data_IF_955721398453
#
_entry.id   IF_955721398453
#
_cell.length_a   1.000
_cell.length_b   1.000
_cell.length_c   1.000
_cell.angle_alpha   90.00
_cell.angle_beta   90.00
_cell.angle_gamma   90.00
#
_symmetry.space_group_name_H-M   'P 1'
#
loop_
_entity.id
_entity.type
_entity.pdbx_description
1 polymer ?
#
# COMPACT_ATOMS: atom_id res chain seq x y z
N UNK A 1 -45.72 1.66 1.88
CA UNK A 1 -45.01 0.53 1.25
C UNK A 1 -44.80 -0.58 1.99
N UNK A 2 -45.56 -1.48 2.17
CA UNK A 2 -45.42 -2.72 3.01
C UNK A 2 -43.93 -3.63 2.28
N UNK A 3 -42.88 -3.85 2.72
CA UNK A 3 -42.01 -4.75 2.23
C UNK A 3 -42.45 -5.96 2.99
N UNK A 4 -42.52 -7.58 2.12
CA UNK A 4 -42.88 -8.67 2.75
C UNK A 4 -41.78 -9.30 3.58
N UNK A 5 -41.81 -9.86 4.64
CA UNK A 5 -40.63 -10.73 5.14
C UNK A 5 -39.37 -11.14 4.13
N UNK A 6 -40.37 -11.56 3.15
CA UNK A 6 -39.46 -12.66 2.51
C UNK A 6 -38.63 -11.54 1.62
N UNK A 7 -38.80 -10.83 1.00
CA UNK A 7 -38.71 -9.44 0.52
C UNK A 7 -37.14 -9.43 1.02
N UNK A 8 -37.60 -8.56 2.22
CA UNK A 8 -36.09 -8.28 3.19
C UNK A 8 -35.32 -9.51 3.51
N UNK A 9 -35.81 -10.44 3.75
CA UNK A 9 -34.68 -11.76 3.68
C UNK A 9 -34.01 -12.20 2.42
N UNK A 10 -34.47 -12.04 1.06
CA UNK A 10 -33.66 -11.71 0.25
C UNK A 10 -32.69 -10.85 -0.17
N UNK A 11 -33.12 -9.80 0.24
CA UNK A 11 -32.20 -8.74 0.40
C UNK A 11 -31.16 -8.68 1.52
N UNK A 12 -31.25 -9.34 2.40
CA UNK A 12 -30.48 -9.15 3.77
C UNK A 12 -29.67 -10.83 3.02
N UNK A 13 -29.68 -12.08 2.20
CA UNK A 13 -29.19 -12.36 2.11
C UNK A 13 -28.26 -12.51 0.88
N UNK A 14 -28.82 -11.73 0.31
CA UNK A 14 -27.41 -10.62 -0.79
C UNK A 14 -26.68 -9.96 -0.86
N UNK A 15 -26.84 -9.69 0.48
CA UNK A 15 -25.90 -8.59 1.00
C UNK A 15 -24.56 -9.60 1.91
N UNK A 16 -25.02 -10.61 2.42
CA UNK A 16 -24.04 -11.06 2.93
C UNK A 16 -23.04 -12.49 1.59
N UNK A 17 -23.82 -12.93 1.28
CA UNK A 17 -23.26 -13.33 -0.33
C UNK A 17 -22.50 -12.65 -0.93
N UNK A 18 -22.23 -10.96 -0.96
CA UNK A 18 -21.01 -10.30 -1.53
C UNK A 18 -20.22 -10.31 -0.27
N UNK A 19 -20.50 -10.20 1.26
CA UNK A 19 -19.26 -10.08 1.87
C UNK A 19 -18.36 -11.08 1.74
N UNK A 20 -18.78 -12.57 1.67
CA UNK A 20 -18.20 -13.69 1.64
C UNK A 20 -17.36 -13.39 0.38
N UNK A 21 -17.72 -13.41 -0.44
CA UNK A 21 -16.97 -12.56 -1.89
C UNK A 21 -15.67 -12.22 -1.65
N UNK A 22 -15.98 -11.10 -1.41
CA UNK A 22 -15.30 -9.50 -1.15
C UNK A 22 -14.11 -10.36 0.18
N UNK A 23 -13.76 -10.94 1.13
CA UNK A 23 -13.18 -11.55 1.95
C UNK A 23 -12.44 -12.74 1.24
N UNK A 24 -13.04 -13.65 0.58
CA UNK A 24 -12.52 -14.16 -0.51
C UNK A 24 -11.17 -14.15 -1.59
N UNK A 25 -11.65 -12.70 -2.38
CA UNK A 25 -10.79 -11.78 -2.55
C UNK A 25 -9.65 -11.77 -1.88
N UNK A 26 -9.62 -10.85 -1.07
CA UNK A 26 -9.01 -10.32 -0.23
C UNK A 26 -7.65 -11.27 0.15
N UNK A 27 -8.07 -12.42 0.96
CA UNK A 27 -6.92 -13.54 1.55
C UNK A 27 -6.96 -14.37 -0.09
N UNK A 28 -7.42 -14.22 -0.77
CA UNK A 28 -6.94 -15.88 -1.79
C UNK A 28 -6.07 -14.50 -2.80
N UNK A 29 -6.36 -13.80 -3.37
CA UNK A 29 -5.81 -12.76 -4.59
C UNK A 29 -5.24 -11.40 -4.59
N UNK A 30 -5.71 -11.36 -3.55
CA UNK A 30 -4.68 -9.43 -3.14
C UNK A 30 -3.70 -9.54 -2.78
N UNK A 31 -2.88 -10.73 -2.01
CA UNK A 31 -1.18 -11.02 -1.56
C UNK A 31 -0.74 -10.88 -3.06
N UNK A 32 -1.48 -11.43 -4.19
CA UNK A 32 -0.40 -11.65 -5.55
C UNK A 32 -0.69 -10.01 -6.25
N UNK A 33 -1.69 -9.73 -6.06
CA UNK A 33 -1.58 -8.14 -6.14
C UNK A 33 -0.69 -7.33 -5.58
N UNK A 34 -0.66 -7.16 -4.24
CA UNK A 34 0.24 -6.50 -3.52
C UNK A 34 1.68 -6.92 -3.58
N UNK A 35 2.06 -8.06 -4.04
CA UNK A 35 3.60 -8.46 -4.40
C UNK A 35 3.87 -8.37 -5.67
N UNK A 36 2.95 -8.43 -7.12
CA UNK A 36 3.06 -7.59 -8.19
C UNK A 36 3.25 -6.14 -8.59
N UNK A 37 2.60 -5.21 -7.07
CA UNK A 37 2.73 -4.08 -6.78
C UNK A 37 4.05 -3.51 -6.78
N UNK A 38 5.18 -4.32 -5.29
CA UNK A 38 5.79 -4.18 -4.67
C UNK A 38 6.82 -4.38 -5.63
N UNK A 39 7.13 -5.44 -6.90
CA UNK A 39 7.67 -5.91 -7.76
C UNK A 39 8.13 -4.69 -8.95
N UNK A 40 6.87 -3.82 -9.33
CA UNK A 40 7.06 -3.27 -10.45
C UNK A 40 7.40 -2.13 -9.93
N UNK A 41 7.28 -1.51 -8.47
CA UNK A 41 7.54 -0.54 -8.02
C UNK A 41 9.04 -0.12 -7.77
N UNK A 42 9.62 -1.47 -6.91
CA UNK A 42 11.21 -1.29 -6.41
C UNK A 42 11.67 -1.37 -8.26
N UNK A 43 11.05 -2.28 -8.80
CA UNK A 43 12.07 -1.87 -10.52
C UNK A 43 12.58 -0.87 -11.11
N UNK A 44 10.83 0.00 -10.91
CA UNK A 44 10.84 1.58 -11.56
C UNK A 44 12.04 2.37 -10.59
N UNK A 45 11.87 2.09 -9.19
CA UNK A 45 12.97 2.88 -8.40
C UNK A 45 14.22 2.62 -8.40
N UNK A 46 14.48 1.10 -8.97
CA UNK A 46 15.60 0.96 -9.58
C UNK A 46 16.06 0.99 -10.72
N UNK A 47 15.32 1.23 -11.57
CA UNK A 47 16.18 1.70 -13.04
C UNK A 47 16.25 3.54 -13.46
N UNK A 48 15.52 4.36 -11.87
CA UNK A 48 16.07 5.59 -12.25
C UNK A 48 17.78 5.93 -11.70
N UNK A 49 18.28 6.84 -12.49
CA UNK A 49 20.10 6.86 -11.93
C UNK A 49 19.71 7.25 -11.14
N UNK A 50 20.88 7.15 -9.86
CA UNK A 50 21.24 8.05 -8.70
C UNK A 50 20.63 9.51 -9.04
N UNK A 51 21.73 10.13 -9.84
CA UNK A 51 21.57 11.91 -10.23
C UNK A 51 20.27 12.12 -10.92
N UNK A 52 19.29 11.51 -11.27
CA UNK A 52 18.07 11.93 -11.71
C UNK A 52 17.03 11.40 -10.09
N UNK A 53 17.37 11.22 -9.44
CA UNK A 53 16.54 10.78 -7.93
C UNK A 53 15.72 12.22 -7.71
N UNK A 54 16.58 13.64 -7.77
CA UNK A 54 15.75 14.68 -7.56
C UNK A 54 15.14 15.47 -9.23
N UNK A 55 14.90 14.84 -9.88
CA UNK A 55 14.11 15.14 -11.52
C UNK A 55 12.71 15.46 -11.11
N UNK A 56 12.20 16.61 -11.43
CA UNK A 56 11.23 16.75 -11.64
C UNK A 56 10.06 17.26 -12.85
N UNK A 57 8.77 16.15 -13.17
CA UNK A 57 8.71 16.59 -14.82
C UNK A 57 8.21 17.83 -14.73
N UNK A 58 7.76 18.42 -13.66
CA UNK A 58 7.22 20.02 -13.83
C UNK A 58 7.72 20.69 -12.36
N UNK A 59 7.97 21.49 -12.03
CA UNK A 59 8.39 22.87 -11.06
C UNK A 59 7.52 22.88 -9.75
N UNK A 60 6.92 22.70 -9.61
CA UNK A 60 5.59 22.32 -8.80
C UNK A 60 5.46 20.84 -8.38
N UNK A 61 5.88 19.93 -9.02
CA UNK A 61 5.76 18.50 -8.58
C UNK A 61 6.28 17.71 -7.47
N UNK A 62 6.56 16.95 -7.02
CA UNK A 62 7.23 15.72 -6.13
C UNK A 62 8.26 15.85 -7.31
N UNK A 63 9.66 15.43 -7.10
CA UNK A 63 10.72 15.28 -7.16
C UNK A 63 10.00 13.77 -7.36
N UNK A 64 11.33 12.74 -8.28
CA UNK A 64 10.95 11.15 -8.48
C UNK A 64 11.33 10.28 -7.04
N UNK A 65 12.15 11.09 -6.32
CA UNK A 65 12.91 10.24 -4.68
C UNK A 65 11.34 10.73 -4.07
N UNK A 66 10.73 12.21 -3.44
CA UNK A 66 9.67 12.76 -2.81
C UNK A 66 8.86 11.55 -2.93
N UNK A 67 8.26 11.00 -4.63
CA UNK A 67 7.25 10.54 -5.16
C UNK A 67 7.37 8.96 -3.88
N UNK A 68 8.96 8.03 -4.58
CA UNK A 68 9.03 7.39 -3.60
C UNK A 68 8.85 7.12 -2.25
N UNK A 69 9.55 8.31 -1.21
CA UNK A 69 9.39 8.46 0.02
C UNK A 69 8.01 8.62 0.69
N UNK A 70 7.48 9.57 -0.21
CA UNK A 70 5.68 9.89 0.18
C UNK A 70 5.17 8.17 0.43
N UNK A 71 5.60 7.66 -0.76
CA UNK A 71 4.49 5.86 -0.91
C UNK A 71 5.23 5.26 0.55
N UNK A 72 6.42 5.58 1.03
CA UNK A 72 6.78 4.79 2.56
C UNK A 72 6.10 5.51 3.62
N UNK A 73 5.85 6.90 3.39
CA UNK A 73 5.12 7.68 4.24
C UNK A 73 3.54 7.31 4.41
N UNK A 74 3.01 7.16 3.16
CA UNK A 74 2.04 6.40 3.17
C UNK A 74 1.76 5.23 3.99
N UNK A 75 2.55 4.28 3.47
CA UNK A 75 2.66 3.11 3.74
C UNK A 75 2.39 3.13 5.66
N UNK A 76 3.67 3.55 5.89
CA UNK A 76 3.75 4.00 7.51
C UNK A 76 2.43 4.84 7.94
N UNK A 77 1.85 5.68 7.95
CA UNK A 77 0.69 6.62 8.70
C UNK A 77 -0.44 4.90 8.15
N UNK A 78 -0.61 4.87 7.45
CA UNK A 78 -2.40 4.03 6.95
C UNK A 78 -2.08 2.84 7.87
N UNK A 79 -0.85 1.94 8.02
CA UNK A 79 -0.65 1.00 8.57
C UNK A 79 -0.79 1.29 10.13
N UNK A 80 -0.23 2.63 10.46
CA UNK A 80 -0.62 2.87 12.23
C UNK A 80 -2.33 3.39 12.21
N UNK A 81 -2.70 3.69 11.21
CA UNK A 81 -4.58 3.44 11.42
C UNK A 81 -5.24 2.40 11.62
N UNK A 82 -4.22 1.21 10.75
CA UNK A 82 -5.16 -0.02 10.56
C UNK A 82 -4.83 -0.70 12.04
N UNK A 83 -3.28 -0.86 12.50
CA UNK A 83 -2.42 -1.69 13.49
C UNK A 83 -2.50 -1.15 14.75
N UNK A 84 -2.51 0.44 14.76
CA UNK A 84 -2.34 1.34 15.80
C UNK A 84 -0.47 1.68 15.84
N UNK A 85 -0.09 0.99 15.16
CA UNK A 85 1.27 1.27 14.78
C UNK A 85 2.19 1.96 13.67
N UNK A 86 2.77 3.03 13.47
CA UNK A 86 2.84 3.63 12.51
C UNK A 86 4.93 3.16 12.55
N UNK A 87 5.44 2.56 11.70
CA UNK A 87 6.29 2.13 11.90
C UNK A 87 7.82 2.91 10.99
N UNK A 88 8.46 3.27 11.58
CA UNK A 88 9.71 4.64 11.05
C UNK A 88 9.98 3.34 9.89
N UNK A 89 10.48 3.57 8.33
CA UNK A 89 11.29 3.34 7.58
C UNK A 89 12.41 4.04 7.44
N UNK A 90 12.56 4.98 7.60
CA UNK A 90 13.66 5.62 7.36
C UNK A 90 14.77 6.10 8.25
N UNK A 91 14.33 5.31 9.45
CA UNK A 91 15.19 5.23 10.82
C UNK A 91 16.11 6.68 11.16
N UNK A 92 15.12 7.50 11.26
CA UNK A 92 15.40 8.76 12.00
C UNK A 92 15.48 9.74 10.97
N UNK A 93 15.86 9.62 9.73
CA UNK A 93 16.71 10.58 8.71
C UNK A 93 15.20 11.08 7.97
N UNK A 94 15.56 12.36 7.01
CA UNK A 94 14.79 13.26 6.30
C UNK A 94 14.33 12.40 5.23
N UNK A 95 13.35 12.75 4.51
CA UNK A 95 13.19 11.57 3.25
C UNK A 95 14.29 12.33 2.07
N UNK A 96 14.53 13.48 2.22
CA UNK A 96 15.27 14.51 1.26
C UNK A 96 16.71 13.93 1.10
N UNK A 97 17.24 13.59 2.77
CA UNK A 97 18.72 13.00 3.24
C UNK A 97 18.78 11.94 2.86
N UNK A 98 18.33 11.32 2.38
CA UNK A 98 18.31 9.12 1.63
C UNK A 98 18.76 9.18 0.61
N UNK A 99 20.12 8.77 0.23
CA UNK A 99 20.44 8.21 -0.72
C UNK A 99 19.63 6.82 -1.82
N UNK A 100 19.56 7.25 -3.08
CA UNK A 100 19.32 6.03 -3.55
C UNK A 100 18.89 4.75 -3.00
N UNK A 101 20.17 4.17 -2.70
CA UNK A 101 20.07 2.81 -2.09
C UNK A 101 19.29 3.25 -0.58
N UNK A 102 19.22 4.23 0.07
CA UNK A 102 18.11 4.12 1.40
C UNK A 102 17.25 4.29 0.85
N UNK A 103 16.48 5.00 -0.22
CA UNK A 103 14.95 4.89 -0.25
C UNK A 103 14.91 3.51 -0.96
N UNK A 104 15.69 2.46 -1.62
CA UNK A 104 14.93 1.48 -1.88
C UNK A 104 14.85 0.48 -1.07
N UNK A 105 15.72 0.36 -0.15
CA UNK A 105 15.61 -0.15 1.30
C UNK A 105 14.40 -0.19 2.51
N UNK A 106 14.23 1.42 2.57
CA UNK A 106 12.91 1.73 3.02
C UNK A 106 11.83 1.36 2.75
N UNK A 107 11.75 1.67 0.73
CA UNK A 107 10.64 1.04 0.28
C UNK A 107 10.21 -0.40 0.63
N UNK A 108 11.38 -0.98 0.24
CA UNK A 108 11.05 -2.44 0.26
C UNK A 108 10.56 -2.87 1.96
N UNK A 109 11.32 -2.24 2.33
CA UNK A 109 10.65 -2.33 3.90
C UNK A 109 9.50 -2.61 4.19
N UNK A 110 9.42 -1.29 3.58
CA UNK A 110 7.46 -0.77 3.80
C UNK A 110 6.57 -1.88 3.19
N UNK A 111 6.92 -1.98 1.83
CA UNK A 111 6.28 -3.11 1.23
C UNK A 111 5.81 -4.25 1.85
N UNK A 112 7.08 -4.30 2.18
CA UNK A 112 7.23 -6.05 3.10
C UNK A 112 6.37 -6.19 4.62
N UNK A 113 6.23 -4.90 5.13
CA UNK A 113 5.66 -4.54 6.44
C UNK A 113 4.02 -4.95 5.92
N UNK A 114 3.71 -4.45 4.98
CA UNK A 114 2.23 -4.64 4.83
C UNK A 114 1.87 -5.92 3.59
N UNK A 115 3.20 -6.38 3.14
CA UNK A 115 2.54 -7.92 3.05
C UNK A 115 2.48 -9.14 3.77
N UNK A 116 2.83 -8.69 4.95
CA UNK A 116 2.97 -9.75 6.24
C UNK A 116 1.45 -9.29 7.03
N UNK A 117 1.17 -8.18 7.46
CA UNK A 117 -0.25 -7.99 7.68
C UNK A 117 -1.29 -8.57 6.73
N UNK A 118 -1.37 -8.00 5.37
CA UNK A 118 -1.82 -8.64 4.49
C UNK A 118 -2.45 -10.33 4.67
N UNK A 119 -1.24 -11.15 5.04
CA UNK A 119 -1.16 -12.92 5.36
C UNK A 119 -1.41 -12.98 6.68
N UNK A 120 -1.91 -11.99 7.33
CA UNK A 120 -1.93 -12.23 9.00
C UNK A 120 -3.74 -12.03 9.15
N UNK A 121 -4.39 -11.50 8.20
CA UNK A 121 -5.77 -10.28 7.98
C UNK A 121 -6.56 -12.31 7.88
N UNK A 122 -7.32 -12.26 9.10
CA UNK A 122 -8.40 -13.45 8.72
C UNK A 122 -10.15 -12.78 8.69
#
# INVERSE_FOLDING_TARGET
MKFSKQALFIVIAFFIQHSIMAQSYFKKDYPGVWQRATDYTLEVAEAMPAENYNFKPLEESMSFQEQLTHVVQNISFLSGLITGESPDFFKGKKPEALTKAEVNIALGEAFRYVGRLVKEVD
#
